data_IF_546477738845
#
_entry.id   IF_546477738845
#
_cell.length_a   1.000
_cell.length_b   1.000
_cell.length_c   1.000
_cell.angle_alpha   90.00
_cell.angle_beta   90.00
_cell.angle_gamma   90.00
#
_symmetry.space_group_name_H-M   'P 1'
#
loop_
_entity.id
_entity.type
_entity.pdbx_description
1 polymer ?
#
# COMPACT_ATOMS: atom_id res chain seq x y z
N UNK A 1 7.73 -1.62 22.13
CA UNK A 1 8.59 -2.16 21.45
C UNK A 1 9.73 -1.50 21.28
N UNK A 2 10.89 -1.36 21.07
CA UNK A 2 12.05 -0.81 20.41
C UNK A 2 12.03 -1.43 19.05
N UNK A 3 11.30 -0.50 17.58
CA UNK A 3 11.70 -0.97 16.64
C UNK A 3 13.03 -1.25 16.06
N UNK A 4 14.08 -2.19 16.25
CA UNK A 4 15.10 -2.13 15.67
C UNK A 4 15.29 -1.89 14.32
N UNK A 5 15.32 -0.44 14.04
CA UNK A 5 15.81 -0.59 12.83
C UNK A 5 17.33 -0.48 12.32
N UNK A 6 17.39 -1.19 10.72
CA UNK A 6 18.79 -1.52 10.40
C UNK A 6 18.79 -0.54 8.70
N UNK A 7 20.48 0.35 8.78
CA UNK A 7 20.60 0.98 7.92
C UNK A 7 20.86 -0.34 6.86
N UNK A 8 20.63 -0.26 5.70
CA UNK A 8 21.08 -0.81 4.33
C UNK A 8 21.58 -0.36 3.28
N UNK A 9 23.03 -0.45 3.18
CA UNK A 9 23.80 0.38 2.29
C UNK A 9 23.98 0.02 0.66
N UNK A 10 23.72 0.72 -0.01
CA UNK A 10 24.00 -0.26 -1.25
C UNK A 10 24.88 1.05 -2.83
N UNK A 11 25.43 0.91 -2.79
CA UNK A 11 26.20 1.46 -4.09
C UNK A 11 25.73 0.76 -5.35
N UNK A 12 24.85 1.40 -6.35
CA UNK A 12 24.48 1.16 -7.59
C UNK A 12 24.66 2.35 -8.14
N UNK A 13 24.07 1.40 -10.07
CA UNK A 13 23.54 2.59 -11.26
C UNK A 13 22.43 2.89 -10.98
N UNK A 14 21.29 2.19 -10.19
CA UNK A 14 19.95 2.57 -10.40
C UNK A 14 19.54 1.76 -9.35
N UNK A 15 18.51 2.31 -8.57
CA UNK A 15 17.23 1.71 -7.41
C UNK A 15 17.12 0.36 -8.01
N UNK A 16 17.42 -0.81 -7.86
CA UNK A 16 17.45 -2.22 -8.38
C UNK A 16 15.76 -2.47 -7.56
N UNK A 17 14.46 -2.99 -8.40
CA UNK A 17 13.02 -3.27 -7.76
C UNK A 17 13.95 -4.25 -7.05
N UNK A 18 15.03 -5.10 -8.01
CA UNK A 18 15.04 -6.62 -6.97
C UNK A 18 14.92 -6.54 -5.54
N UNK A 19 16.05 -5.36 -5.50
CA UNK A 19 15.77 -5.13 -3.70
C UNK A 19 14.64 -5.18 -2.81
N UNK A 20 13.45 -4.81 -3.51
CA UNK A 20 12.40 -4.36 -2.67
C UNK A 20 11.90 -6.16 -2.56
N UNK A 21 12.02 -6.57 -3.75
CA UNK A 21 11.76 -8.38 -3.98
C UNK A 21 12.13 -8.87 -2.58
N UNK A 22 13.62 -9.36 -2.73
CA UNK A 22 14.53 -10.34 -1.36
C UNK A 22 13.79 -9.59 -0.53
N UNK A 23 13.60 -8.25 0.21
CA UNK A 23 13.18 -7.72 1.32
C UNK A 23 11.91 -8.47 1.50
N UNK A 24 11.26 -7.92 0.78
CA UNK A 24 10.03 -9.00 1.22
C UNK A 24 9.82 -10.38 1.18
N UNK A 25 10.54 -10.98 0.82
CA UNK A 25 10.84 -12.48 0.53
C UNK A 25 11.61 -13.41 2.06
N UNK A 26 12.42 -11.96 2.70
CA UNK A 26 13.31 -11.88 4.05
C UNK A 26 12.53 -11.80 4.87
N UNK A 27 10.86 -10.96 4.61
CA UNK A 27 9.89 -10.66 5.76
C UNK A 27 10.56 -9.04 6.69
N UNK A 28 11.93 -8.47 5.73
CA UNK A 28 12.32 -7.47 5.78
C UNK A 28 11.27 -6.11 5.56
N UNK A 29 10.60 -5.45 6.66
CA UNK A 29 9.98 -4.34 5.92
C UNK A 29 10.76 -2.89 5.87
N UNK A 30 10.51 -2.70 4.50
CA UNK A 30 11.56 -0.85 4.54
C UNK A 30 10.83 -0.08 5.31
N UNK A 31 11.01 0.92 5.53
CA UNK A 31 10.85 2.40 6.73
C UNK A 31 10.63 3.34 5.72
N UNK A 32 12.46 3.15 5.39
CA UNK A 32 12.48 4.93 4.30
C UNK A 32 13.82 4.20 3.18
N UNK A 33 13.71 5.27 2.45
CA UNK A 33 14.93 4.99 1.23
C UNK A 33 15.34 6.00 1.02
N UNK A 34 16.46 6.68 0.79
CA UNK A 34 17.02 7.54 0.59
C UNK A 34 18.27 7.07 -0.19
N UNK A 35 17.88 8.31 -1.38
CA UNK A 35 19.19 7.89 -2.87
C UNK A 35 19.61 9.21 -2.81
N UNK A 36 21.30 8.94 -2.64
CA UNK A 36 22.24 9.99 -2.69
C UNK A 36 23.03 9.87 -3.71
N UNK A 37 23.72 10.84 -5.06
CA UNK A 37 25.02 10.81 -5.69
C UNK A 37 26.01 11.09 -4.74
N UNK A 38 27.20 10.14 -5.06
CA UNK A 38 28.09 10.63 -4.48
C UNK A 38 29.17 11.39 -5.09
N UNK A 39 29.93 11.84 -4.66
CA UNK A 39 30.91 13.21 -5.41
C UNK A 39 31.71 12.58 -6.93
N UNK A 40 31.89 11.52 -6.75
CA UNK A 40 32.34 10.32 -8.16
C UNK A 40 31.18 10.17 -8.66
N UNK A 41 30.26 10.40 -8.82
CA UNK A 41 28.87 9.83 -9.86
C UNK A 41 28.08 8.89 -9.63
N UNK A 42 28.64 8.08 -8.79
CA UNK A 42 27.61 6.70 -7.95
C UNK A 42 26.24 6.65 -7.52
N UNK A 43 25.48 5.67 -7.66
CA UNK A 43 24.82 6.09 -6.58
C UNK A 43 25.17 5.18 -5.83
N UNK A 44 24.05 6.06 -4.23
CA UNK A 44 24.38 4.88 -2.86
C UNK A 44 22.91 5.10 -2.40
N UNK A 45 21.94 4.27 -2.31
CA UNK A 45 20.96 4.07 -1.98
C UNK A 45 21.11 3.33 -0.12
N UNK A 46 20.27 4.03 0.59
CA UNK A 46 20.29 3.99 1.93
C UNK A 46 18.74 3.47 2.54
N UNK A 47 18.76 2.28 2.68
CA UNK A 47 17.13 1.55 2.88
C UNK A 47 17.38 1.87 4.80
N UNK A 48 15.96 2.23 5.30
CA UNK A 48 15.96 1.78 6.77
C UNK A 48 15.05 0.39 6.39
N UNK A 49 15.08 -0.54 7.03
CA UNK A 49 14.40 -1.24 7.52
C UNK A 49 14.30 -1.98 9.25
N UNK A 50 13.22 -3.02 9.11
CA UNK A 50 12.73 -3.71 10.28
C UNK A 50 12.65 -4.76 10.02
N UNK A 51 12.77 -5.61 11.00
CA UNK A 51 12.71 -7.04 10.64
C UNK A 51 11.20 -8.01 11.55
N UNK A 52 10.59 -8.43 10.48
CA UNK A 52 9.22 -8.82 11.23
C UNK A 52 9.52 -10.02 12.20
N UNK A 53 10.93 -10.66 11.88
CA UNK A 53 10.80 -12.29 12.92
C UNK A 53 11.87 -11.48 13.94
N UNK A 54 12.35 -10.73 14.00
CA UNK A 54 13.31 -10.22 15.06
C UNK A 54 14.59 -10.78 15.20
N UNK A 55 15.49 -11.17 14.67
CA UNK A 55 16.05 -12.26 14.47
C UNK A 55 17.38 -11.48 13.69
N UNK A 56 17.36 -10.68 13.10
CA UNK A 56 18.40 -9.35 12.44
C UNK A 56 19.84 -9.28 13.39
N UNK A 57 19.10 -9.38 14.39
CA UNK A 57 20.51 -9.32 15.49
C UNK A 57 21.68 -9.92 15.30
N UNK A 58 21.09 -11.56 14.82
CA UNK A 58 21.64 -12.30 14.79
C UNK A 58 23.11 -12.32 13.11
N UNK A 59 24.04 -12.96 13.65
CA UNK A 59 25.37 -12.66 12.29
C UNK A 59 24.47 -13.25 11.20
N UNK A 60 24.31 -14.72 11.54
CA UNK A 60 23.35 -15.69 10.50
C UNK A 60 22.68 -15.08 9.33
N UNK A 61 21.55 -14.50 10.21
CA UNK A 61 20.47 -13.48 9.59
C UNK A 61 20.92 -12.50 8.36
N UNK A 62 22.16 -11.78 9.17
CA UNK A 62 22.37 -10.41 8.42
C UNK A 62 23.43 -11.46 7.32
N UNK A 63 24.32 -12.05 7.46
CA UNK A 63 25.00 -13.17 6.42
C UNK A 63 23.97 -13.29 5.74
N UNK A 64 23.37 -14.11 5.69
CA UNK A 64 21.90 -14.54 4.81
C UNK A 64 21.35 -13.59 3.63
N UNK A 65 21.12 -12.49 4.39
CA UNK A 65 20.55 -11.28 4.16
C UNK A 65 21.33 -10.23 2.78
N UNK A 66 22.39 -10.29 3.30
CA UNK A 66 23.52 -9.85 2.52
C UNK A 66 23.36 -10.74 1.19
N UNK A 67 24.15 -12.02 1.90
CA UNK A 67 24.10 -12.85 0.59
C UNK A 67 22.98 -12.83 -0.83
N UNK A 68 22.06 -13.07 -0.09
CA UNK A 68 21.00 -13.19 -1.45
C UNK A 68 20.84 -11.61 -2.39
N UNK A 69 21.06 -10.63 -1.13
CA UNK A 69 20.96 -9.10 -2.22
C UNK A 69 22.12 -9.21 -3.15
N UNK A 70 23.27 -9.61 -2.90
CA UNK A 70 24.54 -9.41 -3.47
C UNK A 70 24.40 -10.73 -4.67
N UNK A 71 23.43 -11.53 -4.39
CA UNK A 71 23.24 -12.56 -5.67
C UNK A 71 22.46 -12.25 -7.13
N UNK A 72 21.22 -11.68 -6.56
CA UNK A 72 20.54 -10.12 -7.14
C UNK A 72 20.92 -9.53 -7.92
N UNK A 73 21.63 -8.40 -6.96
CA UNK A 73 22.75 -7.61 -7.60
C UNK A 73 23.60 -7.60 -8.64
N UNK A 74 24.68 -8.55 -8.11
CA UNK A 74 25.50 -9.20 -9.36
C UNK A 74 26.38 -8.03 -8.70
N UNK A 75 27.22 -8.27 -10.26
CA UNK A 75 28.09 -6.68 -10.21
C UNK A 75 28.24 -5.52 -10.05
N UNK A 76 26.37 -5.53 -9.98
CA UNK A 76 26.48 -3.88 -9.98
C UNK A 76 26.16 -3.24 -8.33
N UNK A 77 26.64 -4.14 -7.64
CA UNK A 77 26.71 -4.25 -6.07
C UNK A 77 28.20 -3.69 -5.27
N UNK A 78 28.61 -2.51 -5.47
CA UNK A 78 29.45 -2.46 -4.81
C UNK A 78 30.33 -3.05 -3.50
N UNK A 79 29.38 -2.51 -2.53
CA UNK A 79 29.33 -2.71 -0.76
C UNK A 79 27.92 -3.08 -0.68
N UNK A 80 27.54 -3.94 0.45
CA UNK A 80 26.48 -4.21 0.92
C UNK A 80 26.59 -4.00 3.11
N UNK A 81 26.04 -3.49 3.04
CA UNK A 81 26.24 -3.19 4.61
C UNK A 81 25.33 -3.32 5.44
N UNK A 82 24.96 -4.22 6.96
CA UNK A 82 23.35 -4.14 7.33
C UNK A 82 24.32 -3.27 8.88
N UNK A 83 24.02 -2.52 9.05
CA UNK A 83 24.45 -1.57 10.73
C UNK A 83 22.59 -1.41 11.27
N UNK A 84 22.93 -1.42 12.82
CA UNK A 84 21.56 -0.86 13.75
C UNK A 84 21.59 0.72 13.17
N UNK A 85 20.75 1.27 13.01
CA UNK A 85 20.23 2.88 12.88
C UNK A 85 20.73 3.40 14.70
N UNK A 86 21.25 4.25 14.64
CA UNK A 86 21.87 5.17 15.95
C UNK A 86 20.36 5.67 15.89
N UNK A 87 20.35 5.91 17.12
CA UNK A 87 19.18 7.21 18.41
C UNK A 87 18.86 8.15 17.54
N UNK A 88 19.48 8.82 16.42
CA UNK A 88 19.71 9.80 15.03
C UNK A 88 18.20 9.41 14.57
N UNK A 89 17.92 8.11 14.38
CA UNK A 89 16.80 7.60 13.89
C UNK A 89 15.42 7.54 14.21
N UNK A 90 14.92 7.15 15.80
CA UNK A 90 14.14 7.50 16.99
C UNK A 90 13.67 8.73 16.62
N UNK A 91 14.32 10.27 16.32
CA UNK A 91 14.27 11.45 16.77
C UNK A 91 13.44 11.96 14.86
N UNK A 92 13.41 10.73 14.15
CA UNK A 92 12.86 11.04 12.72
C UNK A 92 11.65 10.57 12.94
N UNK A 93 10.95 9.69 13.60
CA UNK A 93 9.64 9.54 13.98
C UNK A 93 8.74 10.30 14.24
N UNK A 94 9.85 11.43 14.61
CA UNK A 94 8.79 12.46 14.78
C UNK A 94 8.15 12.98 13.56
N UNK A 95 7.23 13.30 12.99
CA UNK A 95 6.04 13.46 12.39
C UNK A 95 6.34 14.18 10.88
N UNK A 96 6.78 13.02 10.25
CA UNK A 96 6.21 13.34 8.54
C UNK A 96 4.85 14.22 8.67
N UNK A 97 5.05 15.41 9.55
CA UNK A 97 3.34 16.05 8.91
C UNK A 97 2.71 15.70 7.32
N UNK A 98 1.52 15.38 7.33
CA UNK A 98 1.15 15.96 6.30
C UNK A 98 -0.13 17.09 6.34
N UNK A 99 -0.18 17.62 5.32
CA UNK A 99 -0.99 19.17 5.75
C UNK A 99 -2.16 19.06 5.91
N UNK A 100 -3.18 19.87 6.59
CA UNK A 100 -4.16 19.08 6.67
C UNK A 100 -5.32 19.27 5.54
N UNK A 101 -5.17 20.03 4.41
CA UNK A 101 -5.61 19.48 3.42
C UNK A 101 -5.28 18.75 2.50
N UNK A 102 -4.09 18.16 2.70
CA UNK A 102 -3.82 16.98 1.15
C UNK A 102 -4.70 15.47 2.52
N UNK A 103 -4.93 15.80 4.31
CA UNK A 103 -5.09 14.38 4.53
C UNK A 103 -6.32 14.65 4.58
N UNK A 104 -7.13 15.70 4.46
CA UNK A 104 -8.08 15.31 4.02
C UNK A 104 -9.11 14.43 2.74
N UNK A 105 -8.09 14.97 1.66
CA UNK A 105 -8.34 14.92 0.44
C UNK A 105 -7.69 12.96 0.80
N UNK A 106 -6.76 12.80 1.03
CA UNK A 106 -5.83 11.47 1.18
C UNK A 106 -6.71 10.70 1.48
N UNK A 107 -7.77 10.93 3.17
CA UNK A 107 -8.81 10.22 4.01
C UNK A 107 -9.44 10.32 3.90
N UNK A 108 -10.39 10.85 3.06
CA UNK A 108 -11.83 11.08 2.71
C UNK A 108 -12.30 10.35 2.41
N UNK A 109 -13.62 9.27 3.33
CA UNK A 109 -14.53 8.23 3.25
C UNK A 109 -15.54 7.92 1.77
N UNK A 110 -15.99 9.19 1.74
CA UNK A 110 -16.60 9.58 1.00
C UNK A 110 -16.05 10.45 -0.79
N UNK A 111 -16.96 9.72 -1.80
CA UNK A 111 -16.92 10.05 -3.23
C UNK A 111 -17.80 11.74 -3.78
N UNK A 112 -16.79 12.43 -3.45
CA UNK A 112 -17.78 13.27 -4.50
C UNK A 112 -17.84 13.45 -5.71
N UNK A 113 -19.19 13.72 -6.11
CA UNK A 113 -18.64 13.65 -7.73
C UNK A 113 -18.40 14.23 -8.58
N UNK A 114 -17.59 15.00 -7.98
CA UNK A 114 -16.74 16.17 -8.68
C UNK A 114 -15.21 15.07 -8.76
N UNK A 115 -14.92 14.36 -8.23
CA UNK A 115 -13.48 13.96 -8.07
C UNK A 115 -13.60 12.22 -9.57
N UNK A 116 -14.81 12.33 -9.50
CA UNK A 116 -15.18 10.99 -10.46
C UNK A 116 -15.20 12.15 -12.18
N UNK A 117 -14.98 13.33 -12.10
CA UNK A 117 -14.68 13.26 -13.57
C UNK A 117 -13.03 14.25 -13.72
N UNK A 118 -12.24 14.39 -12.90
CA UNK A 118 -10.63 14.53 -13.09
C UNK A 118 -9.99 13.78 -12.92
N UNK A 119 -10.57 12.07 -13.58
CA UNK A 119 -9.62 11.05 -12.78
C UNK A 119 -9.54 10.13 -14.52
N UNK A 120 -8.55 9.81 -14.82
CA UNK A 120 -8.73 9.49 -16.03
C UNK A 120 -9.20 7.88 -16.31
N UNK A 121 -9.85 7.83 -15.01
CA UNK A 121 -10.31 6.26 -14.87
C UNK A 121 -11.96 6.17 -14.87
N UNK A 122 -12.55 7.18 -16.02
CA UNK A 122 -14.10 7.13 -16.16
C UNK A 122 -14.71 5.93 -16.18
N UNK A 123 -14.54 5.06 -17.17
CA UNK A 123 -14.77 3.49 -17.46
C UNK A 123 -14.23 2.12 -16.81
N UNK A 124 -13.25 2.24 -15.93
CA UNK A 124 -12.53 1.76 -14.72
C UNK A 124 -13.30 2.19 -13.72
N UNK A 125 -13.95 3.34 -13.02
CA UNK A 125 -14.32 3.85 -12.20
C UNK A 125 -16.32 2.96 -12.10
N UNK A 126 -16.36 3.32 -13.26
CA UNK A 126 -17.90 2.94 -13.75
C UNK A 126 -18.17 1.43 -13.84
N UNK A 127 -17.18 0.64 -14.10
CA UNK A 127 -17.61 -1.04 -14.04
C UNK A 127 -17.03 -1.18 -12.67
N UNK A 128 -16.55 -0.67 -11.95
CA UNK A 128 -16.58 -0.58 -10.24
C UNK A 128 -17.61 -0.21 -9.04
N UNK A 129 -18.20 0.96 -9.75
CA UNK A 129 -19.77 1.36 -9.53
C UNK A 129 -20.98 -0.21 -9.69
N UNK A 130 -20.63 -0.47 -10.58
CA UNK A 130 -21.74 -2.30 -10.39
C UNK A 130 -21.33 -2.97 -9.82
N UNK A 131 -19.81 -2.54 -8.49
CA UNK A 131 -19.95 -3.47 -7.59
C UNK A 131 -21.42 -3.90 -7.12
N UNK A 132 -21.57 -4.99 -6.56
CA UNK A 132 -22.62 -5.42 -5.37
C UNK A 132 -22.45 -6.09 -4.22
N UNK A 133 -22.75 -5.81 -3.22
CA UNK A 133 -22.71 -6.62 -1.95
C UNK A 133 -24.61 -6.63 -1.62
N UNK A 134 -24.84 -8.32 -1.27
CA UNK A 134 -26.37 -8.22 -1.25
C UNK A 134 -25.88 -9.06 0.32
N UNK A 135 -27.15 -9.13 1.26
CA UNK A 135 -27.43 -9.76 2.53
C UNK A 135 -28.49 -10.53 2.47
N UNK A 136 -27.90 -11.44 3.20
CA UNK A 136 -29.15 -12.35 3.09
C UNK A 136 -29.16 -13.67 4.01
N UNK A 137 -30.35 -13.25 5.11
CA UNK A 137 -30.48 -14.05 7.03
C UNK A 137 -31.26 -15.23 6.39
N UNK A 138 -32.11 -15.62 5.13
CA UNK A 138 -32.68 -16.59 5.20
C UNK A 138 -32.25 -18.11 5.40
N UNK A 139 -31.31 -18.03 4.35
CA UNK A 139 -30.32 -19.41 3.49
C UNK A 139 -29.66 -20.21 4.93
N UNK A 140 -29.53 -19.71 6.06
CA UNK A 140 -28.74 -20.23 7.21
C UNK A 140 -29.63 -20.45 8.19
N UNK A 141 -29.76 -20.76 9.09
CA UNK A 141 -30.59 -19.87 10.47
C UNK A 141 -29.72 -19.36 11.65
N UNK A 142 -28.28 -19.60 11.46
CA UNK A 142 -27.09 -19.44 12.38
C UNK A 142 -25.99 -17.91 11.58
N UNK A 143 -26.18 -17.69 10.65
CA UNK A 143 -25.17 -16.97 9.87
C UNK A 143 -25.81 -15.98 8.89
N UNK A 144 -25.07 -14.71 8.40
CA UNK A 144 -25.75 -14.56 7.40
C UNK A 144 -25.04 -14.21 6.31
N UNK A 145 -25.62 -14.89 5.21
CA UNK A 145 -24.73 -14.60 3.69
C UNK A 145 -24.68 -13.34 3.69
N UNK A 146 -23.10 -12.43 3.06
CA UNK A 146 -23.10 -11.90 2.19
C UNK A 146 -22.49 -12.04 0.48
N UNK A 147 -22.84 -11.63 -0.27
CA UNK A 147 -22.89 -12.05 -1.63
C UNK A 147 -22.53 -10.86 -2.28
N UNK A 148 -21.00 -11.01 -2.44
CA UNK A 148 -20.38 -9.68 -3.13
C UNK A 148 -19.72 -10.51 -4.47
N UNK A 149 -19.96 -9.13 -5.19
CA UNK A 149 -20.20 -8.92 -6.57
C UNK A 149 -18.78 -8.28 -6.56
N UNK A 150 -17.67 -8.00 -7.45
CA UNK A 150 -16.65 -7.23 -7.67
C UNK A 150 -15.84 -7.02 -8.88
N UNK A 151 -15.45 -6.11 -9.51
CA UNK A 151 -14.16 -6.14 -10.45
C UNK A 151 -12.72 -6.74 -9.89
N UNK A 152 -12.43 -7.56 -10.76
CA UNK A 152 -11.39 -8.67 -9.81
C UNK A 152 -10.15 -7.54 -9.90
N UNK A 153 -9.45 -7.39 -8.99
CA UNK A 153 -8.01 -6.77 -8.50
C UNK A 153 -7.42 -7.77 -7.69
N UNK A 154 -6.07 -7.26 -7.92
CA UNK A 154 -5.09 -7.75 -7.09
C UNK A 154 -5.40 -7.23 -5.67
N UNK A 155 -5.12 -8.14 -4.56
CA UNK A 155 -5.75 -7.66 -3.22
C UNK A 155 -6.91 -8.16 -2.50
N UNK A 156 -7.92 -8.15 -3.57
CA UNK A 156 -9.71 -8.63 -3.56
C UNK A 156 -9.88 -9.19 -2.20
N UNK A 157 -9.55 -10.19 -1.86
CA UNK A 157 -9.59 -10.97 -1.08
C UNK A 157 -9.05 -10.01 0.73
N UNK A 158 -7.69 -9.78 0.49
CA UNK A 158 -7.41 -8.98 1.28
C UNK A 158 -8.13 -8.04 1.78
N UNK A 159 -8.57 -7.09 1.09
CA UNK A 159 -9.07 -6.31 1.24
C UNK A 159 -10.56 -6.03 2.17
N UNK A 160 -10.90 -7.64 1.76
CA UNK A 160 -12.60 -8.00 1.79
C UNK A 160 -12.40 -8.04 3.45
N UNK A 161 -11.50 -8.86 3.83
CA UNK A 161 -11.15 -9.88 4.67
C UNK A 161 -10.87 -9.08 5.86
N UNK A 162 -9.95 -8.04 5.60
CA UNK A 162 -9.13 -6.96 6.65
C UNK A 162 -10.81 -6.05 6.63
N UNK A 163 -11.53 -5.68 5.72
CA UNK A 163 -13.00 -5.03 6.44
C UNK A 163 -14.22 -5.72 6.90
N UNK A 164 -13.77 -6.70 7.06
CA UNK A 164 -14.72 -7.70 8.15
C UNK A 164 -14.06 -7.76 9.52
N UNK A 165 -12.63 -8.12 9.72
CA UNK A 165 -11.93 -8.06 10.44
C UNK A 165 -11.63 -6.90 11.50
N UNK A 166 -11.70 -5.60 10.51
CA UNK A 166 -12.08 -4.39 11.21
C UNK A 166 -13.08 -3.73 11.93
N UNK A 167 -15.02 -4.61 10.92
CA UNK A 167 -16.19 -4.78 11.30
C UNK A 167 -16.40 -5.47 12.78
N UNK A 168 -15.13 -6.62 13.14
CA UNK A 168 -15.29 -7.82 14.11
C UNK A 168 -16.25 -8.18 13.30
N UNK A 169 -16.55 -8.96 12.82
CA UNK A 169 -16.99 -9.72 11.17
C UNK A 169 -16.40 -11.08 11.63
N UNK A 170 -16.74 -12.47 12.01
CA UNK A 170 -16.21 -13.44 12.03
C UNK A 170 -17.04 -14.38 10.60
N UNK A 171 -16.29 -14.93 9.80
CA UNK A 171 -16.08 -15.85 8.55
C UNK A 171 -16.18 -17.57 8.87
N UNK A 172 -17.63 -18.18 8.69
CA UNK A 172 -17.41 -19.49 8.76
C UNK A 172 -17.30 -20.27 8.01
N UNK A 173 -17.47 -19.92 6.85
CA UNK A 173 -17.24 -20.28 5.34
C UNK A 173 -17.21 -19.12 4.37
N UNK A 174 -16.36 -19.57 3.16
CA UNK A 174 -16.57 -18.53 2.09
C UNK A 174 -16.76 -19.87 0.64
N UNK A 175 -17.31 -19.31 -0.42
CA UNK A 175 -16.89 -20.01 -1.30
C UNK A 175 -16.83 -18.68 -2.36
N UNK A 176 -15.31 -19.22 -3.31
CA UNK A 176 -14.58 -17.82 -4.00
C UNK A 176 -14.83 -18.95 -5.29
N UNK A 177 -16.11 -17.67 -6.74
CA UNK A 177 -16.06 -17.98 -7.93
C UNK A 177 -14.91 -17.83 -8.60
N UNK A 178 -14.45 -18.71 -9.64
CA UNK A 178 -13.77 -18.06 -10.53
C UNK A 178 -14.17 -16.54 -11.67
N UNK A 179 -12.89 -15.79 -11.95
CA UNK A 179 -13.39 -14.67 -12.23
C UNK A 179 -13.83 -14.94 -13.93
N UNK A 180 -15.37 -14.47 -13.75
CA UNK A 180 -16.27 -14.46 -15.12
C UNK A 180 -16.21 -13.04 -15.65
N UNK A 181 -15.59 -12.89 -16.71
CA UNK A 181 -15.98 -11.14 -17.21
C UNK A 181 -15.13 -10.56 -17.10
N UNK A 182 -14.11 -10.74 -15.62
CA UNK A 182 -13.45 -9.91 -15.21
C UNK A 182 -14.32 -9.44 -13.73
N UNK A 183 -15.17 -9.90 -13.27
CA UNK A 183 -16.04 -9.78 -12.43
C UNK A 183 -15.52 -11.22 -11.24
N UNK A 184 -15.38 -11.07 -9.94
CA UNK A 184 -15.35 -12.29 -9.44
C UNK A 184 -15.96 -12.45 -8.11
N UNK A 185 -17.06 -13.41 -8.16
CA UNK A 185 -18.22 -13.61 -6.60
C UNK A 185 -17.36 -14.02 -5.92
N UNK A 186 -17.95 -13.92 -4.76
CA UNK A 186 -17.55 -13.81 -3.29
C UNK A 186 -19.14 -14.49 -2.39
N UNK A 187 -19.09 -15.60 -2.11
CA UNK A 187 -20.44 -15.59 -0.92
C UNK A 187 -19.81 -15.90 -0.01
N UNK A 188 -19.74 -15.43 1.53
CA UNK A 188 -19.44 -15.40 2.69
C UNK A 188 -20.11 -15.88 3.67
N UNK A 189 -20.73 -16.64 4.89
CA UNK A 189 -21.09 -17.32 5.54
C UNK A 189 -20.16 -16.54 6.63
N UNK A 190 -21.62 -15.47 7.59
CA UNK A 190 -20.63 -14.29 8.76
C UNK A 190 -21.89 -14.49 9.68
N UNK A 191 -20.62 -14.38 10.89
CA UNK A 191 -21.76 -13.53 12.35
C UNK A 191 -20.44 -12.58 12.49
N UNK A 192 -21.77 -12.39 13.68
CA UNK A 192 -20.75 -11.37 14.86
C UNK A 192 -20.02 -12.04 15.72
N UNK A 193 -18.93 -10.89 16.51
CA UNK A 193 -18.44 -11.31 17.82
C UNK A 193 -19.12 -12.27 18.91
N UNK A 194 -20.23 -11.94 18.94
CA UNK A 194 -21.52 -12.91 20.13
C UNK A 194 -21.85 -14.01 19.45
N UNK A 195 -21.51 -14.50 18.43
CA UNK A 195 -21.80 -15.35 17.84
C UNK A 195 -23.06 -16.04 16.49
N UNK A 196 -23.95 -14.22 16.68
CA UNK A 196 -25.47 -14.25 16.33
C UNK A 196 -24.91 -13.57 14.70
N UNK A 197 -26.21 -13.67 13.76
CA UNK A 197 -26.84 -13.05 12.51
C UNK A 197 -26.57 -11.80 13.14
N UNK A 198 -26.35 -11.08 11.73
CA UNK A 198 -26.24 -9.39 11.53
C UNK A 198 -27.97 -9.40 11.64
N UNK A 199 -28.93 -8.88 11.79
CA UNK A 199 -29.82 -8.92 12.16
C UNK A 199 -30.57 -7.50 11.65
N UNK A 200 -29.45 -6.40 12.63
CA UNK A 200 -29.62 -5.32 12.68
C UNK A 200 -29.67 -4.41 11.12
N UNK A 201 -30.65 -3.92 10.15
CA UNK A 201 -30.07 -3.31 8.77
C UNK A 201 -29.55 -2.32 8.98
N UNK A 202 -29.40 -0.92 9.74
CA UNK A 202 -28.21 0.07 9.95
C UNK A 202 -27.02 -0.23 9.90
N UNK A 203 -26.68 -2.43 10.75
CA UNK A 203 -25.61 -2.40 11.02
C UNK A 203 -25.26 -3.09 9.44
N UNK A 204 -26.08 -3.90 8.93
CA UNK A 204 -26.01 -4.93 7.50
C UNK A 204 -25.55 -3.33 5.94
N UNK A 205 -26.30 -1.95 6.40
CA UNK A 205 -26.21 -1.17 5.50
C UNK A 205 -24.58 -0.24 5.83
N UNK A 206 -24.24 -0.42 6.69
CA UNK A 206 -22.91 0.60 6.99
C UNK A 206 -21.69 -0.45 7.06
N UNK A 207 -21.89 -1.68 6.88
CA UNK A 207 -20.94 -3.13 6.17
C UNK A 207 -21.22 -2.79 4.58
N UNK A 208 -21.98 -3.03 4.63
CA UNK A 208 -22.13 -3.01 2.60
C UNK A 208 -21.66 -1.78 2.32
N UNK A 209 -22.14 -0.47 2.94
CA UNK A 209 -21.20 0.41 2.18
C UNK A 209 -19.68 0.69 2.73
N UNK A 210 -19.39 0.38 3.47
CA UNK A 210 -17.94 0.53 3.61
C UNK A 210 -17.28 -0.68 2.96
N UNK A 211 -17.84 -1.97 2.71
CA UNK A 211 -17.55 -3.31 1.68
C UNK A 211 -17.13 -2.40 0.08
N UNK A 212 -18.41 -1.94 -0.21
CA UNK A 212 -18.06 -0.97 -1.54
C UNK A 212 -17.34 -0.21 -1.91
N UNK A 213 -17.00 0.70 -0.82
CA UNK A 213 -15.52 1.63 -0.61
C UNK A 213 -14.29 1.27 -0.45
N UNK A 214 -14.22 0.23 0.04
CA UNK A 214 -12.64 -0.74 0.61
C UNK A 214 -12.61 -1.09 -0.81
N UNK A 215 -13.60 -1.70 -1.53
CA UNK A 215 -13.46 -2.45 -2.90
C UNK A 215 -12.85 -1.64 -4.52
N UNK A 216 -13.74 -0.33 -4.63
CA UNK A 216 -14.00 0.50 -5.32
C UNK A 216 -12.27 1.30 -5.26
N UNK A 217 -12.07 1.67 -4.16
CA UNK A 217 -10.53 2.27 -3.56
C UNK A 217 -9.84 1.44 -2.74
N UNK A 218 -8.95 0.39 -2.13
CA UNK A 218 -8.80 -0.10 -1.03
C UNK A 218 -7.23 0.76 -0.95
N UNK A 219 -7.03 1.11 -1.90
CA UNK A 219 -5.57 2.44 -1.92
C UNK A 219 -5.94 3.67 -1.90
N UNK A 220 -5.65 4.69 -1.68
CA UNK A 220 -5.85 6.08 -1.96
C UNK A 220 -4.15 6.82 -2.57
N UNK A 221 -4.41 7.35 -4.44
CA UNK A 221 -3.30 7.49 -4.52
C UNK A 221 -3.67 9.43 -4.69
N UNK A 222 -2.60 10.01 -4.66
CA UNK A 222 -2.75 11.75 -5.12
C UNK A 222 -0.96 11.76 -5.21
N UNK A 223 -0.85 13.03 -5.98
CA UNK A 223 0.26 14.11 -6.01
C UNK A 223 -0.05 15.25 -5.80
N UNK A 224 0.56 15.45 -4.83
CA UNK A 224 1.30 16.79 -4.01
C UNK A 224 2.46 17.40 -4.33
N UNK A 225 2.41 19.05 -3.79
CA UNK A 225 4.01 19.80 -4.34
C UNK A 225 4.38 19.98 -2.33
N UNK A 226 5.70 19.89 -2.25
CA UNK A 226 6.17 20.01 -0.99
C UNK A 226 6.99 20.86 -1.63
N UNK A 227 6.86 21.97 -1.11
CA UNK A 227 7.46 23.41 -2.01
C UNK A 227 7.62 23.28 -3.08
N UNK A 228 9.12 23.37 -3.57
CA UNK A 228 9.31 23.04 -5.17
C UNK A 228 9.22 21.54 -5.74
N UNK A 229 9.02 20.83 -4.92
CA UNK A 229 9.04 19.42 -4.91
C UNK A 229 7.72 19.06 -5.44
N UNK A 230 7.69 17.66 -6.30
CA UNK A 230 6.55 16.98 -6.51
C UNK A 230 6.77 15.82 -5.47
N UNK A 231 5.79 15.53 -4.66
CA UNK A 231 5.43 13.91 -3.85
C UNK A 231 4.25 13.13 -4.50
N UNK A 232 4.40 12.25 -4.37
CA UNK A 232 3.49 10.70 -4.53
C UNK A 232 3.55 10.19 -3.23
N UNK A 233 1.93 10.66 -3.22
CA UNK A 233 1.51 10.30 -1.86
C UNK A 233 0.60 8.85 -2.39
N UNK A 234 0.80 7.54 -1.34
CA UNK A 234 -0.21 5.98 -1.54
C UNK A 234 -0.57 6.39 0.30
N UNK A 235 -1.65 6.38 0.00
CA UNK A 235 -2.18 5.76 1.49
C UNK A 235 -2.88 4.44 1.51
N UNK A 236 -2.44 3.27 2.58
CA UNK A 236 -2.85 1.84 3.06
C UNK A 236 -3.63 1.96 4.12
N UNK A 237 -4.83 1.60 4.01
CA UNK A 237 -5.39 1.03 5.30
C UNK A 237 -4.65 0.16 6.48
N UNK A 238 -4.57 0.25 7.29
CA UNK A 238 -3.71 -0.42 8.39
C UNK A 238 -4.94 -1.30 9.34
N UNK A 239 -4.61 -2.67 9.22
CA UNK A 239 -5.25 -3.31 10.10
C UNK A 239 -5.30 -3.58 11.35
N UNK A 240 -5.78 -3.68 12.40
CA UNK A 240 -5.64 -4.07 13.85
C UNK A 240 -4.48 -4.86 14.19
N UNK A 241 -3.81 -5.21 13.22
CA UNK A 241 -2.67 -6.22 13.43
C UNK A 241 -1.40 -5.35 13.02
N UNK A 242 -1.32 -4.14 13.01
CA UNK A 242 -0.63 -3.16 12.70
C UNK A 242 0.12 -3.46 11.19
N UNK A 243 -0.33 -3.80 10.11
CA UNK A 243 -0.09 -4.68 9.02
C UNK A 243 -0.51 -3.57 7.74
N UNK A 244 -0.47 -2.79 6.80
CA UNK A 244 -1.14 -2.81 5.71
C UNK A 244 -1.31 -3.64 4.49
N UNK A 245 -1.78 -3.81 3.26
CA UNK A 245 -1.68 -4.13 2.00
C UNK A 245 -0.39 -4.65 1.81
N UNK A 246 0.47 -5.92 1.36
CA UNK A 246 1.50 -5.89 1.20
C UNK A 246 1.89 -5.75 -0.52
N UNK A 247 3.14 -5.61 -0.83
CA UNK A 247 3.93 -5.20 -1.69
C UNK A 247 3.45 -3.58 -2.37
N UNK A 248 2.92 -3.05 -1.30
CA UNK A 248 2.62 -1.26 -1.81
C UNK A 248 3.52 -0.61 -2.37
N UNK A 249 5.02 -0.84 -1.61
CA UNK A 249 6.49 -0.07 -1.72
C UNK A 249 6.89 -0.47 -3.43
N UNK A 250 6.67 -2.32 -3.72
CA UNK A 250 7.29 -2.32 -4.85
C UNK A 250 6.29 -2.33 -5.90
N UNK A 251 4.94 -1.99 -5.77
CA UNK A 251 4.15 -1.58 -6.95
C UNK A 251 4.46 -0.67 -7.52
N UNK A 252 4.19 0.78 -6.25
CA UNK A 252 4.63 2.22 -6.61
C UNK A 252 5.50 2.29 -7.40
N UNK A 253 6.72 1.61 -7.09
CA UNK A 253 8.52 1.58 -7.42
C UNK A 253 8.39 1.37 -9.09
N UNK A 254 8.07 0.15 -8.88
CA UNK A 254 7.11 -0.68 -10.59
C UNK A 254 6.85 -0.03 -11.30
N UNK A 255 5.57 0.97 -11.02
CA UNK A 255 4.83 1.70 -11.67
C UNK A 255 5.79 3.09 -12.45
N UNK A 256 6.26 3.70 -11.10
CA UNK A 256 7.24 5.16 -11.14
C UNK A 256 8.68 4.68 -12.42
N UNK A 257 8.96 3.15 -12.62
CA UNK A 257 9.99 2.91 -12.84
C UNK A 257 9.67 2.84 -14.45
N UNK A 258 8.36 1.74 -14.96
CA UNK A 258 8.13 1.79 -15.90
C UNK A 258 7.49 3.17 -16.93
N UNK A 259 7.42 3.85 -15.78
CA UNK A 259 7.41 5.83 -16.24
C UNK A 259 8.52 6.39 -16.88
N UNK A 260 9.60 5.59 -16.28
CA UNK A 260 10.71 6.38 -16.30
C UNK A 260 10.92 7.80 -16.07
N UNK A 261 10.15 7.29 -14.40
CA UNK A 261 10.31 8.40 -13.44
C UNK A 261 11.13 8.04 -11.81
N UNK A 262 12.43 8.82 -12.24
CA UNK A 262 13.08 8.84 -11.05
C UNK A 262 12.80 9.14 -9.64
N UNK A 263 13.26 7.96 -8.49
CA UNK A 263 12.40 8.49 -6.89
C UNK A 263 13.98 9.12 -6.49
N UNK A 264 13.79 10.62 -5.95
CA UNK A 264 15.23 11.19 -4.97
C UNK A 264 14.62 10.40 -3.51
N UNK A 265 13.70 10.29 -2.89
CA UNK A 265 13.22 9.78 -1.66
C UNK A 265 11.90 8.67 -1.43
N UNK A 266 12.23 7.77 -0.38
CA UNK A 266 10.66 7.11 -0.22
C UNK A 266 10.70 7.21 1.65
N UNK A 267 9.27 7.28 1.71
CA UNK A 267 9.55 7.44 3.30
C UNK A 267 8.00 6.31 3.12
N UNK A 268 8.25 5.69 4.36
CA UNK A 268 6.83 5.14 5.20
C UNK A 268 6.38 5.85 6.34
N UNK A 269 5.34 6.46 6.67
CA UNK A 269 4.91 7.16 7.89
C UNK A 269 3.39 6.65 8.09
N UNK A 270 3.23 6.78 9.32
CA UNK A 270 2.07 6.37 9.68
C UNK A 270 1.04 7.26 10.24
N UNK A 271 -0.41 7.32 10.08
CA UNK A 271 -1.20 8.41 10.36
C UNK A 271 -2.25 7.97 10.57
N UNK A 272 -2.80 8.10 11.63
CA UNK A 272 -4.00 7.92 12.58
C UNK A 272 -5.28 8.93 12.34
N UNK A 273 -6.42 8.66 11.63
CA UNK A 273 -7.54 9.22 11.80
C UNK A 273 -8.52 8.62 12.94
N UNK A 274 -9.48 9.85 13.05
CA UNK A 274 -10.50 9.29 13.71
C UNK A 274 -11.02 7.64 13.45
N UNK A 275 -11.26 7.29 12.19
CA UNK A 275 -11.33 6.15 12.05
C UNK A 275 -10.75 4.81 12.06
N UNK A 276 -9.75 5.08 11.64
CA UNK A 276 -8.62 4.04 11.28
C UNK A 276 -7.27 4.54 11.53
N UNK A 277 -6.07 3.51 11.59
CA UNK A 277 -4.26 4.01 11.09
C UNK A 277 -4.39 3.26 9.43
N UNK A 278 -3.33 4.55 9.21
CA UNK A 278 -2.66 4.22 7.46
C UNK A 278 -1.21 3.70 7.89
N UNK A 279 -1.16 3.55 6.77
CA UNK A 279 0.41 3.58 6.01
C UNK A 279 0.67 4.61 4.90
N UNK A 280 1.18 5.59 5.03
CA UNK A 280 1.83 6.62 4.24
C UNK A 280 2.76 6.68 3.10
N UNK A 281 2.81 5.82 2.27
CA UNK A 281 3.91 5.91 1.70
C UNK A 281 3.88 7.18 1.05
N UNK A 282 4.97 8.09 0.96
CA UNK A 282 5.79 9.20 0.72
C UNK A 282 6.71 8.99 -0.70
N UNK A 283 6.45 9.34 -1.93
CA UNK A 283 7.58 9.24 -2.78
C UNK A 283 7.97 10.48 -3.23
N UNK A 284 9.31 11.35 -2.90
CA UNK A 284 9.41 12.16 -3.65
C UNK A 284 9.89 12.09 -4.85
N UNK A 285 9.46 12.93 -6.09
CA UNK A 285 9.98 12.65 -7.54
C UNK A 285 10.97 13.63 -7.76
N UNK A 286 11.83 12.84 -8.75
CA UNK A 286 12.98 13.68 -9.47
C UNK A 286 12.62 14.49 -10.72
N UNK A 287 12.19 16.02 -10.66
CA UNK A 287 11.95 16.32 -12.23
C UNK A 287 13.12 16.71 -12.50
N UNK A 288 12.84 15.50 -13.84
CA UNK A 288 13.74 14.95 -14.59
C UNK A 288 13.48 15.64 -15.80
N UNK A 289 13.88 15.78 -16.87
CA UNK A 289 13.67 16.89 -18.44
C UNK A 289 12.65 16.44 -19.13
N UNK A 290 12.60 15.56 -18.52
CA UNK A 290 11.29 14.95 -19.27
C UNK A 290 9.90 14.57 -18.97
N UNK A 291 10.21 14.70 -17.97
CA UNK A 291 8.44 15.15 -17.47
C UNK A 291 7.94 16.45 -16.57
N UNK A 292 7.18 16.96 -17.45
CA UNK A 292 6.63 18.28 -16.46
C UNK A 292 5.94 17.85 -15.61
N UNK A 293 6.23 17.25 -14.18
CA UNK A 293 5.60 17.32 -12.90
C UNK A 293 4.45 18.79 -12.98
N UNK A 294 5.05 19.83 -13.45
CA UNK A 294 3.85 21.01 -12.98
C UNK A 294 2.60 20.48 -13.95
N UNK A 295 2.59 19.68 -15.10
CA UNK A 295 1.76 19.65 -15.63
C UNK A 295 0.37 18.84 -14.81
N UNK A 296 -1.07 19.28 -15.25
CA UNK A 296 -1.98 18.02 -14.27
C UNK A 296 -2.47 16.83 -14.92
N UNK A 297 -2.06 17.02 -16.45
CA UNK A 297 -2.54 16.25 -17.22
C UNK A 297 -1.20 14.68 -16.81
N UNK A 298 0.22 14.96 -16.66
CA UNK A 298 0.92 14.43 -16.72
C UNK A 298 0.96 13.91 -14.87
N UNK A 299 0.21 14.63 -13.96
CA UNK A 299 0.01 14.13 -12.75
C UNK A 299 -0.79 12.77 -12.73
N UNK A 300 -2.37 13.29 -13.50
CA UNK A 300 -3.30 12.52 -13.45
C UNK A 300 -3.13 11.17 -14.24
N UNK A 301 -1.81 10.78 -15.27
CA UNK A 301 -1.49 9.58 -15.76
C UNK A 301 -0.37 8.58 -15.11
N UNK A 302 0.50 9.81 -14.13
CA UNK A 302 1.22 8.91 -12.93
C UNK A 302 -0.10 8.38 -11.79
N UNK A 303 -0.66 9.23 -11.27
CA UNK A 303 -1.75 8.74 -10.39
C UNK A 303 -2.45 7.40 -11.07
N UNK A 304 -2.86 7.48 -12.59
CA UNK A 304 -3.57 6.43 -13.43
C UNK A 304 -2.79 5.15 -13.01
N UNK A 305 -1.65 5.21 -13.96
CA UNK A 305 -0.53 4.20 -13.70
C UNK A 305 -0.14 4.03 -12.63
N UNK A 306 -0.40 4.20 -11.55
CA UNK A 306 0.21 3.97 -10.11
C UNK A 306 -1.12 3.11 -9.30
N UNK A 307 -2.22 3.66 -9.69
CA UNK A 307 -3.31 2.63 -9.05
C UNK A 307 -3.50 1.80 -9.88
N UNK A 308 -3.47 1.92 -11.65
CA UNK A 308 -3.39 0.29 -12.05
C UNK A 308 -2.48 -0.54 -11.37
N UNK A 309 -1.09 -0.39 -11.84
CA UNK A 309 -0.66 -0.86 -11.28
C UNK A 309 -0.82 -1.84 -9.44
N UNK A 310 -1.10 -1.13 -8.73
CA UNK A 310 -1.09 -1.74 -7.56
C UNK A 310 -2.74 -2.41 -7.56
N UNK A 311 -3.84 -2.13 -8.57
CA UNK A 311 -5.06 -2.94 -8.40
C UNK A 311 -4.68 -3.84 -9.35
N UNK A 312 -3.67 -4.08 -10.20
CA UNK A 312 -3.03 -5.56 -11.05
C UNK A 312 -4.21 -4.61 -12.61
N UNK A 313 -4.07 -3.85 -12.88
CA UNK A 313 -5.28 -3.60 -13.68
C UNK A 313 -4.33 -3.31 -15.58
#
# INVERSE_FOLDING_TARGET
MVLNVWIFMLLLDNISLDVNQVLCELELTIQRVKVTTTPDGRVLDLFFITDNLDLLHTKERQQETCKQLQAILGESCVCCELQLAGSQYDNLQSRSSISPAVAEELFRCELSDKEIRTQALSADVTKLKKSSVNVDNSLSPAHTLLQINCVDHKGFLYDILRTLKDFGIQIAYGRFSPVTNGHRELDLFVRQKDGKKIVDPEKQDSLCSRLKVEMLHPLRVIITNRGPDTELLVANPVELSGKGRPRVFYDVTYALKTLGICIFSAEIGRHSTVDREWEVYRFLLDENCRFQLSNMVVRNQIVDKVRRTLMGW
#
